data_IF_021492416437
#
_entry.id   IF_021492416437
#
_cell.length_a   1.000
_cell.length_b   1.000
_cell.length_c   1.000
_cell.angle_alpha   90.00
_cell.angle_beta   90.00
_cell.angle_gamma   90.00
#
_symmetry.space_group_name_H-M   'P 1'
#
loop_
_entity.id
_entity.type
_entity.pdbx_description
1 polymer ?
#
# COMPACT_ATOMS: atom_id res chain seq x y z
N UNK A 1 -25.34 -22.85 31.01
CA UNK A 1 -25.59 -21.47 29.89
C UNK A 1 -25.10 -22.08 28.28
N UNK A 2 -26.14 -21.88 27.68
CA UNK A 2 -26.43 -22.28 26.39
C UNK A 2 -24.70 -21.69 25.27
N UNK A 3 -24.27 -22.08 24.28
CA UNK A 3 -23.73 -21.55 23.20
C UNK A 3 -23.65 -19.84 23.38
N UNK A 4 -25.16 -19.38 22.30
CA UNK A 4 -25.89 -18.41 22.58
C UNK A 4 -25.63 -17.78 23.82
N UNK A 5 -26.10 -17.71 25.09
CA UNK A 5 -25.71 -17.15 26.27
C UNK A 5 -24.05 -16.63 26.47
N UNK A 6 -23.66 -17.88 26.31
CA UNK A 6 -21.93 -17.15 26.21
C UNK A 6 -21.50 -15.69 25.61
N UNK A 7 -21.63 -15.94 24.10
CA UNK A 7 -21.00 -15.28 22.84
C UNK A 7 -21.75 -14.10 23.32
N UNK A 8 -22.98 -13.86 23.89
CA UNK A 8 -23.91 -12.50 24.23
C UNK A 8 -22.99 -12.02 25.29
N UNK A 9 -23.05 -12.61 26.63
CA UNK A 9 -22.08 -12.07 27.57
C UNK A 9 -20.61 -11.87 27.37
N UNK A 10 -19.91 -12.48 26.34
CA UNK A 10 -18.20 -12.06 25.99
C UNK A 10 -18.68 -10.81 24.76
N UNK A 11 -19.43 -10.83 23.84
CA UNK A 11 -19.49 -9.68 23.48
C UNK A 11 -19.63 -8.47 24.47
N UNK A 12 -20.60 -8.02 25.24
CA UNK A 12 -20.95 -7.14 26.25
C UNK A 12 -20.01 -7.07 27.16
N UNK A 13 -19.23 -7.90 27.84
CA UNK A 13 -17.68 -7.32 28.44
C UNK A 13 -17.12 -7.19 27.36
N UNK A 14 -16.69 -7.25 25.85
CA UNK A 14 -15.42 -6.55 25.08
C UNK A 14 -16.05 -5.26 24.93
N UNK A 15 -17.47 -4.90 24.64
CA UNK A 15 -17.92 -3.53 24.72
C UNK A 15 -18.02 -2.85 25.67
N UNK A 16 -18.11 -3.28 26.86
CA UNK A 16 -18.50 -2.45 28.01
C UNK A 16 -20.03 -2.28 28.21
N UNK A 17 -20.75 -2.87 27.68
CA UNK A 17 -21.84 -3.08 27.53
C UNK A 17 -22.81 -3.29 28.89
N UNK A 18 -23.59 -3.14 29.44
CA UNK A 18 -24.67 -3.45 30.30
C UNK A 18 -26.43 -3.83 29.92
N UNK A 19 -26.51 -5.23 30.74
CA UNK A 19 -27.58 -5.74 29.98
C UNK A 19 -28.84 -4.37 29.79
N UNK A 20 -29.16 -3.59 30.73
CA UNK A 20 -29.85 -2.27 30.23
C UNK A 20 -29.78 -1.58 29.05
N UNK A 21 -28.29 -1.26 28.56
CA UNK A 21 -28.00 -0.45 27.51
C UNK A 21 -28.18 -1.66 26.03
N UNK A 22 -27.90 -2.80 26.51
CA UNK A 22 -28.00 -3.87 25.36
C UNK A 22 -29.92 -3.88 24.67
N UNK A 23 -30.17 -3.90 25.97
CA UNK A 23 -31.66 -4.31 25.40
C UNK A 23 -32.97 -3.41 24.80
N UNK A 24 -31.92 -1.89 25.43
CA UNK A 24 -33.00 -0.42 24.95
C UNK A 24 -32.18 -1.07 23.49
N UNK A 25 -30.67 -1.18 23.10
CA UNK A 25 -30.26 -1.30 21.61
C UNK A 25 -31.09 -2.46 21.01
N UNK A 26 -31.09 -3.18 21.40
CA UNK A 26 -31.99 -4.40 20.34
C UNK A 26 -33.91 -3.78 20.84
N UNK A 27 -34.12 -3.48 21.04
CA UNK A 27 -35.76 -2.60 21.64
C UNK A 27 -36.26 -4.08 22.37
N UNK A 28 -36.10 -4.19 23.14
CA UNK A 28 -36.47 -5.10 24.21
C UNK A 28 -36.70 -5.08 25.79
N UNK A 29 -37.35 -5.94 26.04
CA UNK A 29 -36.99 -5.36 27.89
C UNK A 29 -35.99 -5.95 28.66
N UNK A 30 -35.65 -5.00 29.56
CA UNK A 30 -34.32 -5.32 30.35
C UNK A 30 -34.71 -7.26 30.78
N UNK A 31 -35.70 -6.96 31.40
CA UNK A 31 -36.27 -8.09 32.07
C UNK A 31 -36.09 -9.48 31.00
N UNK A 32 -36.54 -9.76 29.71
CA UNK A 32 -36.30 -10.32 28.44
C UNK A 32 -34.86 -10.59 28.21
N UNK A 33 -34.08 -9.71 28.81
CA UNK A 33 -32.48 -9.42 28.41
C UNK A 33 -31.63 -10.52 29.20
N UNK A 34 -32.30 -10.34 30.39
CA UNK A 34 -31.55 -11.42 31.38
C UNK A 34 -31.63 -12.62 31.30
N UNK A 35 -32.94 -13.06 30.95
CA UNK A 35 -33.59 -14.37 30.25
C UNK A 35 -32.46 -14.78 29.00
N UNK A 36 -32.13 -14.22 28.01
CA UNK A 36 -31.26 -14.46 27.01
C UNK A 36 -29.66 -14.12 27.36
N UNK A 37 -29.53 -13.52 28.69
CA UNK A 37 -28.14 -14.01 28.71
C UNK A 37 -27.74 -14.84 30.03
N UNK A 38 -28.66 -15.48 30.74
CA UNK A 38 -28.51 -16.18 31.53
C UNK A 38 -29.05 -17.50 30.42
N UNK A 39 -29.68 -17.63 29.79
CA UNK A 39 -29.86 -18.97 28.54
C UNK A 39 -31.03 -19.47 29.10
N UNK A 40 -31.99 -18.93 29.96
CA UNK A 40 -32.82 -19.49 30.01
C UNK A 40 -34.16 -19.64 29.12
N UNK A 41 -33.69 -18.09 27.87
CA UNK A 41 -34.68 -18.11 26.93
C UNK A 41 -33.78 -17.95 25.48
N UNK A 42 -34.91 -18.60 24.56
CA UNK A 42 -33.97 -18.62 23.43
C UNK A 42 -35.02 -17.22 22.78
N UNK A 43 -34.19 -16.00 22.06
CA UNK A 43 -35.05 -15.45 21.23
C UNK A 43 -35.60 -15.57 19.75
N UNK A 44 -36.75 -15.08 19.57
CA UNK A 44 -37.26 -15.04 17.98
C UNK A 44 -36.73 -14.33 17.35
N UNK A 45 -36.80 -14.98 15.86
CA UNK A 45 -36.13 -14.70 15.03
C UNK A 45 -35.67 -13.22 14.77
N UNK A 46 -36.70 -12.01 14.65
CA UNK A 46 -37.01 -10.72 15.16
C UNK A 46 -35.91 -10.31 15.66
N UNK A 47 -35.85 -10.90 17.06
CA UNK A 47 -35.61 -10.32 18.23
C UNK A 47 -33.62 -10.84 18.08
N UNK A 48 -33.71 -11.99 18.11
CA UNK A 48 -32.29 -11.97 17.61
C UNK A 48 -31.75 -11.14 16.47
N UNK A 49 -31.82 -11.08 15.47
CA UNK A 49 -31.95 -9.98 14.28
C UNK A 49 -31.25 -8.73 14.84
N UNK A 50 -32.41 -8.35 15.90
CA UNK A 50 -32.37 -7.00 16.52
C UNK A 50 -30.71 -7.15 17.39
N UNK A 51 -30.68 -8.16 17.69
CA UNK A 51 -29.56 -8.42 19.03
C UNK A 51 -27.82 -8.12 18.21
N UNK A 52 -28.10 -9.13 17.08
CA UNK A 52 -27.31 -9.25 16.46
C UNK A 52 -27.17 -8.37 15.86
N UNK A 53 -27.54 -7.21 15.39
CA UNK A 53 -27.41 -5.91 14.80
C UNK A 53 -27.04 -5.08 15.78
N UNK A 54 -27.67 -4.80 17.34
CA UNK A 54 -27.02 -3.94 18.22
C UNK A 54 -25.82 -4.51 18.40
N UNK A 55 -25.43 -5.65 18.42
CA UNK A 55 -23.82 -6.24 19.02
C UNK A 55 -22.65 -6.05 17.42
N UNK A 56 -23.45 -5.87 16.26
CA UNK A 56 -22.44 -5.84 15.34
C UNK A 56 -21.71 -7.16 15.30
N UNK A 57 -22.85 -8.69 15.27
CA UNK A 57 -22.66 -9.77 14.88
C UNK A 57 -23.93 -10.22 13.61
N UNK A 58 -23.05 -11.51 13.35
CA UNK A 58 -24.47 -11.83 12.45
C UNK A 58 -25.18 -12.69 13.12
N UNK A 59 -26.49 -13.02 13.30
CA UNK A 59 -27.27 -14.15 13.90
C UNK A 59 -26.70 -15.55 13.89
N UNK A 60 -26.11 -15.75 12.64
CA UNK A 60 -25.70 -17.08 13.05
C UNK A 60 -23.97 -17.17 13.45
N UNK A 61 -23.93 -16.45 13.87
CA UNK A 61 -22.70 -16.38 15.25
C UNK A 61 -22.99 -16.24 16.20
N UNK A 62 -24.36 -15.98 17.09
CA UNK A 62 -24.85 -15.76 18.15
C UNK A 62 -25.30 -17.21 18.23
N UNK A 63 -25.58 -17.62 17.27
CA UNK A 63 -26.16 -19.05 17.24
C UNK A 63 -25.30 -20.28 17.28
N UNK A 64 -23.94 -20.16 16.83
CA UNK A 64 -23.22 -21.02 17.30
C UNK A 64 -22.75 -21.24 15.33
N UNK A 65 -23.20 -21.58 14.58
CA UNK A 65 -23.24 -22.31 13.08
C UNK A 65 -22.11 -21.80 12.75
N UNK A 66 -21.40 -20.67 12.85
CA UNK A 66 -20.44 -20.30 11.88
C UNK A 66 -19.16 -19.12 12.77
N UNK A 67 -17.88 -19.99 12.38
CA UNK A 67 -17.02 -18.82 12.69
C UNK A 67 -16.33 -17.44 12.11
N UNK A 68 -17.36 -17.17 11.27
CA UNK A 68 -17.44 -15.84 10.47
C UNK A 68 -17.41 -14.78 11.15
N UNK A 69 -16.59 -14.27 11.35
CA UNK A 69 -16.30 -12.56 12.18
C UNK A 69 -17.23 -11.69 12.21
N UNK A 70 -17.27 -10.65 13.33
CA UNK A 70 -18.38 -10.17 13.38
C UNK A 70 -18.67 -9.02 12.70
N UNK A 71 -20.05 -8.27 11.98
CA UNK A 71 -20.39 -7.31 11.07
C UNK A 71 -19.53 -6.39 11.21
N UNK A 72 -19.09 -5.79 10.34
CA UNK A 72 -18.09 -4.46 10.12
C UNK A 72 -18.67 -3.56 10.72
N UNK A 73 -18.58 -2.85 12.02
CA UNK A 73 -18.88 -1.57 11.88
C UNK A 73 -18.05 -0.89 11.19
N UNK A 74 -17.20 -0.76 10.76
CA UNK A 74 -16.59 0.63 9.74
C UNK A 74 -16.35 0.06 8.93
N UNK A 75 -15.81 0.39 7.94
CA UNK A 75 -15.29 0.13 6.49
C UNK A 75 -13.61 -0.23 6.59
N UNK A 76 -12.99 -0.05 7.30
CA UNK A 76 -11.80 -0.76 7.70
C UNK A 76 -12.09 -2.01 8.18
N UNK A 77 -13.41 -2.11 8.91
CA UNK A 77 -13.20 -3.77 9.46
C UNK A 77 -13.74 -4.70 8.51
N UNK A 78 -14.89 -3.85 7.32
CA UNK A 78 -15.12 -4.79 6.43
C UNK A 78 -14.14 -4.97 5.32
N UNK A 79 -13.46 -3.77 4.94
CA UNK A 79 -12.26 -4.23 3.50
C UNK A 79 -10.69 -5.63 4.40
N UNK A 80 -10.93 -5.07 5.88
CA UNK A 80 -10.61 -6.54 6.31
C UNK A 80 -10.90 -7.76 6.14
N UNK A 81 -12.30 -7.39 6.74
CA UNK A 81 -12.82 -8.99 5.94
C UNK A 81 -12.93 -9.65 4.71
N UNK A 82 -13.09 -8.45 3.54
CA UNK A 82 -12.99 -8.76 2.30
C UNK A 82 -11.68 -9.25 1.98
N UNK A 83 -10.49 -8.73 2.76
CA UNK A 83 -9.12 -9.02 2.07
C UNK A 83 -8.70 -10.55 2.32
N UNK A 84 -9.18 -10.61 3.89
CA UNK A 84 -9.06 -12.50 4.47
C UNK A 84 -10.13 -13.42 3.51
N UNK A 85 -10.68 -12.84 3.03
CA UNK A 85 -12.23 -14.11 1.96
C UNK A 85 -11.60 -14.17 0.27
N UNK A 86 -10.44 -13.23 -0.16
CA UNK A 86 -9.70 -13.32 -1.75
C UNK A 86 -8.64 -14.08 -1.92
N UNK A 87 -8.36 -15.00 -2.82
CA UNK A 87 -7.56 -15.82 -3.43
C UNK A 87 -6.10 -14.81 -3.68
N UNK A 88 -5.05 -15.81 -3.90
CA UNK A 88 -3.77 -15.07 -4.06
C UNK A 88 -3.81 -14.62 -4.80
N UNK A 89 -4.30 -14.38 -6.37
CA UNK A 89 -3.66 -13.76 -6.99
C UNK A 89 -4.23 -12.57 -6.83
N UNK A 90 -5.79 -12.04 -6.35
CA UNK A 90 -6.25 -10.82 -5.75
C UNK A 90 -5.41 -10.44 -5.02
N UNK A 91 -5.02 -11.41 -3.79
CA UNK A 91 -4.01 -10.52 -2.84
C UNK A 91 -3.21 -9.94 -3.34
N UNK A 92 -2.25 -10.45 -4.14
CA UNK A 92 -0.96 -9.72 -5.28
C UNK A 92 -1.61 -8.47 -5.87
N UNK A 93 -2.37 -8.16 -6.53
CA UNK A 93 -3.16 -7.00 -7.16
C UNK A 93 -3.23 -5.79 -5.26
N UNK A 94 -3.94 -5.98 -4.73
CA UNK A 94 -3.77 -5.29 -3.41
C UNK A 94 -2.87 -4.97 -2.61
N UNK A 95 -1.70 -6.19 -2.54
CA UNK A 95 -0.61 -5.77 -1.87
C UNK A 95 0.53 -4.62 -3.07
N UNK A 96 0.58 -5.19 -3.93
CA UNK A 96 1.24 -3.98 -4.91
C UNK A 96 0.53 -3.17 -4.63
N UNK A 97 -0.50 -2.21 -4.75
CA UNK A 97 -1.44 -1.63 -4.59
C UNK A 97 -1.07 -0.35 -2.97
N UNK A 98 -0.87 -1.19 -1.93
CA UNK A 98 -0.65 -1.38 -0.77
C UNK A 98 0.66 -1.03 -0.32
N UNK A 99 1.81 -1.64 -1.32
CA UNK A 99 2.99 -1.25 -1.05
C UNK A 99 3.56 -0.04 -1.98
N UNK A 100 2.78 0.93 -2.75
CA UNK A 100 2.60 2.19 -3.60
C UNK A 100 2.29 2.98 -2.28
N UNK A 101 1.28 2.84 -1.94
CA UNK A 101 0.24 4.01 -0.26
C UNK A 101 1.26 3.98 0.97
N UNK A 102 1.57 2.75 0.76
CA UNK A 102 2.17 2.52 2.54
C UNK A 102 3.45 2.10 2.57
N UNK A 103 4.44 2.77 1.46
CA UNK A 103 5.69 2.26 1.39
C UNK A 103 6.81 2.41 2.48
N UNK A 104 6.48 3.00 3.28
CA UNK A 104 7.34 3.75 4.69
C UNK A 104 7.07 2.61 5.64
N UNK A 105 5.72 1.77 5.90
CA UNK A 105 5.07 0.80 6.39
C UNK A 105 5.98 -0.35 6.35
N UNK A 106 6.03 -0.70 4.68
CA UNK A 106 6.71 -1.95 4.27
C UNK A 106 7.80 -1.71 4.11
N UNK A 107 9.01 -0.94 4.44
CA UNK A 107 10.61 -0.86 4.26
C UNK A 107 10.86 -1.53 4.87
N UNK A 108 10.59 -1.60 6.60
CA UNK A 108 11.44 -1.87 7.76
C UNK A 108 10.83 -3.36 7.88
N UNK A 109 9.74 -4.14 7.02
CA UNK A 109 9.10 -5.42 6.98
C UNK A 109 10.06 -5.76 5.91
N UNK A 110 10.48 -5.18 5.05
CA UNK A 110 11.04 -5.98 3.95
C UNK A 110 13.03 -6.22 4.19
N UNK A 111 13.05 -4.87 4.90
CA UNK A 111 14.82 -4.74 5.43
C UNK A 111 14.75 -5.99 6.57
N UNK A 112 13.65 -5.95 7.69
CA UNK A 112 14.00 -7.29 8.30
C UNK A 112 13.55 -8.85 7.48
N UNK A 113 13.51 -9.06 6.52
CA UNK A 113 13.08 -10.52 5.74
C UNK A 113 14.31 -9.90 5.26
N UNK A 114 15.02 -9.19 4.71
CA UNK A 114 16.30 -9.16 3.62
C UNK A 114 17.20 -9.74 4.45
N UNK A 115 17.81 -9.15 5.87
CA UNK A 115 18.76 -9.93 6.28
C UNK A 115 20.28 -9.42 6.25
N UNK A 116 20.21 -8.32 5.72
CA UNK A 116 21.41 -7.96 4.45
C UNK A 116 20.56 -7.00 3.88
N UNK A 117 21.51 -5.67 3.94
CA UNK A 117 21.44 -4.37 2.80
C UNK A 117 20.87 -4.66 1.54
N UNK A 118 19.87 -4.18 1.41
CA UNK A 118 19.12 -4.09 -0.20
C UNK A 118 19.99 -3.21 -0.68
N UNK A 119 21.01 -4.17 -1.72
CA UNK A 119 22.22 -3.25 -2.92
C UNK A 119 20.54 -3.14 -3.74
N UNK A 120 20.40 -1.52 -4.26
CA UNK A 120 19.92 -1.33 -5.22
C UNK A 120 20.01 -2.41 -6.48
N UNK A 121 18.67 -3.02 -7.29
CA UNK A 121 19.12 -4.01 -8.35
C UNK A 121 20.10 -2.74 -9.61
N UNK A 122 21.35 -3.64 -9.51
CA UNK A 122 22.17 -3.17 -10.54
C UNK A 122 21.11 -3.03 -11.79
N UNK A 123 20.91 -1.94 -12.31
CA UNK A 123 19.91 -1.80 -13.35
C UNK A 123 21.26 -1.36 -14.85
N UNK A 124 21.99 -2.10 -14.86
CA UNK A 124 23.30 -2.35 -15.42
C UNK A 124 22.73 -3.58 -16.81
N UNK A 125 21.77 -4.80 -15.84
CA UNK A 125 21.08 -5.60 -16.50
C UNK A 125 20.21 -5.13 -17.28
N UNK A 126 19.39 -4.08 -17.32
CA UNK A 126 18.49 -3.08 -17.95
C UNK A 126 19.22 -2.58 -19.46
N UNK A 127 20.44 -2.25 -19.35
CA UNK A 127 21.11 -2.24 -21.00
C UNK A 127 21.64 -3.70 -21.86
N UNK A 128 21.18 -2.97 -23.44
CA UNK A 128 22.06 -4.35 -24.29
C UNK A 128 23.46 -4.18 -23.50
N UNK A 129 23.66 -5.64 -24.02
CA UNK A 129 25.30 -5.87 -24.14
C UNK A 129 26.48 -5.10 -24.36
N UNK A 130 27.13 -4.72 -23.77
CA UNK A 130 28.21 -3.29 -24.50
C UNK A 130 27.78 -2.07 -23.83
N UNK A 131 26.88 -1.90 -23.75
CA UNK A 131 26.54 0.19 -23.82
C UNK A 131 26.70 0.52 -22.60
N UNK A 132 27.49 -0.26 -21.34
CA UNK A 132 28.24 0.48 -20.57
C UNK A 132 29.36 -0.58 -19.84
N UNK A 133 30.45 0.21 -19.77
CA UNK A 133 31.36 -0.18 -18.60
C UNK A 133 30.94 -0.29 -17.18
N UNK A 134 30.87 -1.73 -16.94
CA UNK A 134 31.04 -2.47 -15.37
C UNK A 134 30.97 -1.32 -14.14
N UNK A 135 32.20 -0.74 -14.15
CA UNK A 135 32.94 0.11 -13.42
C UNK A 135 32.29 1.26 -13.44
N UNK A 136 31.64 1.95 -13.92
CA UNK A 136 31.38 3.05 -14.06
C UNK A 136 30.38 3.73 -13.11
N UNK A 137 30.58 4.49 -11.92
CA UNK A 137 29.63 5.21 -11.60
C UNK A 137 28.46 6.13 -11.88
N UNK A 138 27.25 6.07 -11.55
CA UNK A 138 26.45 7.04 -11.99
C UNK A 138 26.83 8.00 -12.10
N UNK A 139 26.43 9.31 -12.73
CA UNK A 139 26.58 10.29 -12.73
C UNK A 139 25.09 11.52 -12.15
N UNK A 140 25.62 11.89 -11.46
CA UNK A 140 23.92 12.32 -10.09
C UNK A 140 23.78 13.29 -10.64
N UNK A 141 22.77 14.15 -10.81
CA UNK A 141 21.72 15.01 -11.17
C UNK A 141 20.97 15.37 -10.07
N UNK A 142 20.08 16.33 -9.90
CA UNK A 142 18.99 16.61 -9.28
C UNK A 142 18.02 17.26 -9.91
N UNK A 143 16.94 17.21 -9.43
CA UNK A 143 15.96 17.45 -9.98
C UNK A 143 15.43 19.15 -10.07
N UNK A 144 16.23 19.73 -8.96
CA UNK A 144 16.12 21.35 -8.54
C UNK A 144 16.87 21.92 -9.62
N UNK A 145 17.82 21.18 -10.71
CA UNK A 145 18.84 21.69 -11.70
C UNK A 145 18.39 21.64 -13.17
N UNK A 146 17.09 20.88 -13.00
CA UNK A 146 16.57 21.33 -14.26
C UNK A 146 16.09 22.49 -14.88
N UNK A 147 16.38 22.94 -16.31
CA UNK A 147 15.69 23.85 -16.61
C UNK A 147 14.35 23.59 -18.00
N UNK A 148 14.68 22.75 -18.22
CA UNK A 148 13.32 22.21 -19.41
C UNK A 148 12.85 20.68 -19.35
N UNK A 149 12.01 20.36 -19.97
CA UNK A 149 11.31 19.18 -20.18
C UNK A 149 10.56 18.98 -21.01
N UNK A 150 11.11 18.44 -22.49
CA UNK A 150 10.54 18.12 -23.18
C UNK A 150 9.94 17.01 -23.74
N UNK A 151 9.13 16.47 -25.18
CA UNK A 151 9.13 15.06 -25.52
C UNK A 151 10.80 14.42 -26.18
N UNK A 152 11.59 15.52 -26.27
CA UNK A 152 13.13 14.67 -26.60
C UNK A 152 13.65 14.50 -25.31
N UNK A 153 13.70 15.01 -24.23
CA UNK A 153 14.69 14.98 -22.80
C UNK A 153 14.22 16.09 -22.23
N UNK A 154 15.49 15.68 -21.07
CA UNK A 154 15.62 16.77 -19.98
C UNK A 154 17.24 17.72 -20.23
N UNK A 155 16.68 18.93 -19.94
CA UNK A 155 17.81 19.95 -19.88
C UNK A 155 18.21 20.90 -18.56
N UNK A 156 19.25 20.62 -17.89
CA UNK A 156 19.92 20.89 -16.75
C UNK A 156 20.71 22.56 -16.70
N UNK A 157 20.86 23.03 -15.90
CA UNK A 157 21.65 24.08 -15.60
C UNK A 157 22.67 24.48 -15.66
N UNK A 158 23.13 23.12 -16.06
CA UNK A 158 24.82 23.16 -16.52
C UNK A 158 25.08 23.15 -18.00
N UNK A 159 24.22 22.71 -18.71
CA UNK A 159 23.43 22.59 -20.20
C UNK A 159 23.71 21.22 -20.49
N UNK A 160 24.02 20.39 -19.74
CA UNK A 160 23.88 18.85 -20.40
C UNK A 160 22.34 18.63 -20.32
N UNK A 161 22.12 17.76 -21.11
CA UNK A 161 21.12 16.85 -21.64
C UNK A 161 20.82 15.65 -21.14
N UNK A 162 19.32 15.06 -20.80
CA UNK A 162 19.24 13.33 -21.32
C UNK A 162 17.98 13.55 -22.43
N UNK A 163 18.50 12.75 -23.29
CA UNK A 163 17.84 12.15 -24.83
C UNK A 163 17.11 11.25 -24.81
N UNK A 164 15.58 11.51 -24.24
CA UNK A 164 14.50 9.94 -24.17
C UNK A 164 14.90 8.53 -25.37
N UNK A 165 15.39 9.44 -26.53
CA UNK A 165 15.71 8.13 -27.75
C UNK A 165 16.78 7.60 -28.00
N UNK A 166 17.19 8.27 -27.14
CA UNK A 166 19.20 7.66 -26.83
C UNK A 166 18.62 6.51 -25.55
N UNK A 167 18.38 7.06 -24.20
CA UNK A 167 17.83 6.48 -23.71
C UNK A 167 16.94 4.86 -24.01
N UNK A 168 16.39 5.00 -24.42
CA UNK A 168 14.78 3.86 -25.19
C UNK A 168 15.81 2.88 -26.02
N UNK A 169 16.91 3.32 -26.91
CA UNK A 169 17.84 2.52 -27.97
C UNK A 169 18.84 2.19 -26.85
N UNK A 170 19.42 2.73 -25.59
CA UNK A 170 19.91 1.67 -24.59
C UNK A 170 19.14 0.67 -24.08
N UNK A 171 18.24 0.40 -23.73
CA UNK A 171 17.18 -0.25 -23.27
C UNK A 171 17.18 -1.64 -23.71
N UNK A 172 17.24 -2.78 -22.99
CA UNK A 172 17.18 -3.89 -23.34
C UNK A 172 15.98 -4.28 -23.94
N UNK A 173 14.89 -3.47 -23.55
CA UNK A 173 13.50 -4.14 -23.97
C UNK A 173 13.45 -3.43 -25.53
N UNK A 174 13.71 -4.36 -26.57
CA UNK A 174 13.22 -3.44 -27.80
C UNK A 174 11.95 -3.11 -27.95
N UNK A 175 11.81 -1.67 -28.40
CA UNK A 175 10.44 -1.22 -28.63
C UNK A 175 9.51 -0.96 -27.40
N UNK A 176 10.25 -0.54 -25.91
CA UNK A 176 9.53 -0.92 -24.91
C UNK A 176 9.63 0.69 -24.75
N UNK A 177 9.63 1.87 -25.07
CA UNK A 177 9.97 3.36 -25.15
C UNK A 177 10.61 3.23 -23.37
N UNK A 178 11.46 2.58 -22.96
CA UNK A 178 11.41 2.34 -21.56
C UNK A 178 13.21 3.55 -21.43
N UNK A 179 12.80 4.29 -20.70
CA UNK A 179 13.95 5.66 -20.65
C UNK A 179 14.48 5.35 -19.19
N UNK A 180 14.12 5.03 -18.11
CA UNK A 180 14.89 5.23 -17.12
C UNK A 180 14.24 3.90 -16.11
N UNK A 181 15.45 3.29 -15.35
CA UNK A 181 14.72 2.17 -13.77
C UNK A 181 14.27 3.14 -13.20
N UNK A 182 13.80 3.23 -12.08
CA UNK A 182 13.01 4.34 -11.10
C UNK A 182 13.13 3.48 -9.32
N UNK A 183 13.84 4.46 -8.52
CA UNK A 183 13.33 3.65 -7.20
C UNK A 183 12.84 4.60 -6.18
N UNK A 184 11.45 4.52 -5.87
CA UNK A 184 10.49 5.36 -4.97
C UNK A 184 10.92 5.25 -3.51
N UNK A 185 11.16 3.87 -3.18
CA UNK A 185 11.82 3.61 -2.14
C UNK A 185 13.06 3.78 -1.26
N UNK A 186 14.25 4.15 -2.20
CA UNK A 186 15.21 4.92 -1.86
C UNK A 186 15.24 6.21 -1.30
N UNK A 187 16.33 6.63 -0.39
CA UNK A 187 16.03 8.09 0.09
C UNK A 187 17.40 8.35 -0.31
N UNK A 188 17.06 10.00 -0.85
CA UNK A 188 15.89 10.28 -1.51
C UNK A 188 15.75 9.53 -2.89
N UNK A 189 14.79 9.29 -3.59
CA UNK A 189 14.06 8.61 -4.58
C UNK A 189 14.95 9.31 -5.28
N UNK A 190 14.73 8.07 -6.62
CA UNK A 190 15.80 8.88 -8.34
C UNK A 190 15.16 7.69 -9.42
N UNK A 191 15.52 8.43 -10.38
CA UNK A 191 15.19 7.69 -11.40
C UNK A 191 16.97 7.66 -12.28
N UNK A 192 17.10 6.43 -13.06
CA UNK A 192 18.39 6.32 -13.20
C UNK A 192 18.15 5.67 -14.76
N UNK A 193 18.44 7.16 -15.90
CA UNK A 193 18.25 6.68 -16.98
C UNK A 193 19.10 6.70 -17.99
N UNK A 194 19.25 5.64 -19.07
CA UNK A 194 19.95 4.71 -19.26
C UNK A 194 21.13 5.86 -20.93
N UNK A 195 21.56 6.78 -20.15
CA UNK A 195 22.98 7.48 -21.52
C UNK A 195 23.58 6.60 -21.43
N UNK A 196 24.22 7.30 -22.82
CA UNK A 196 25.29 6.16 -23.64
C UNK A 196 26.94 6.14 -22.48
N UNK A 197 27.32 5.09 -22.27
CA UNK A 197 28.57 4.96 -21.75
C UNK A 197 28.61 5.58 -20.68
N UNK A 198 27.18 5.74 -19.47
CA UNK A 198 27.34 5.99 -18.42
C UNK A 198 25.58 6.07 -18.12
N UNK A 199 25.46 6.23 -16.11
CA UNK A 199 24.33 6.00 -15.74
C UNK A 199 23.94 7.37 -15.37
N UNK A 200 23.04 7.76 -15.73
CA UNK A 200 22.22 9.78 -15.30
C UNK A 200 21.39 9.01 -13.88
N UNK A 201 21.82 9.13 -12.82
CA UNK A 201 20.94 9.44 -11.72
C UNK A 201 20.40 10.76 -11.33
N UNK A 202 19.10 10.64 -12.02
CA UNK A 202 17.65 12.20 -11.28
C UNK A 202 17.24 11.65 -9.71
N UNK A 203 18.16 12.75 -9.00
CA UNK A 203 17.76 12.78 -7.41
C UNK A 203 16.49 13.68 -7.44
N UNK A 204 15.59 13.43 -6.58
CA UNK A 204 14.44 13.82 -6.11
C UNK A 204 14.95 14.42 -4.53
N UNK A 205 15.73 15.51 -4.09
CA UNK A 205 16.26 16.01 -2.83
C UNK A 205 14.78 16.90 -1.96
N UNK A 206 14.10 16.36 -1.23
CA UNK A 206 13.28 17.21 -0.32
C UNK A 206 14.04 18.60 0.29
N UNK A 207 13.61 19.53 0.19
CA UNK A 207 13.97 20.67 0.82
C UNK A 207 14.32 21.00 1.74
N UNK A 208 13.25 20.24 2.82
CA UNK A 208 13.21 20.37 4.23
C UNK A 208 13.83 19.44 4.84
N UNK A 209 15.25 20.08 5.47
CA UNK A 209 16.24 19.17 6.24
C UNK A 209 16.18 19.70 7.51
N UNK A 210 14.73 19.88 8.28
CA UNK A 210 14.78 20.66 9.29
C UNK A 210 13.85 19.67 10.07
N UNK A 211 13.99 19.16 11.16
CA UNK A 211 13.48 17.71 11.80
C UNK A 211 12.56 16.77 11.71
N UNK A 212 13.02 15.79 11.57
CA UNK A 212 12.19 14.55 12.10
C UNK A 212 10.54 14.80 11.78
N UNK A 213 9.95 14.70 10.59
CA UNK A 213 8.47 14.24 10.23
C UNK A 213 8.93 13.94 9.12
N UNK A 214 8.39 11.87 9.18
CA UNK A 214 8.16 11.35 8.13
C UNK A 214 8.32 11.92 6.12
N UNK A 215 8.98 11.24 5.33
CA UNK A 215 8.96 11.14 4.66
C UNK A 215 7.35 11.34 3.80
N UNK A 216 7.60 12.64 3.35
CA UNK A 216 6.54 12.50 1.89
C UNK A 216 7.23 11.82 0.81
N UNK A 217 6.28 11.17 0.18
CA UNK A 217 6.68 11.00 -1.43
C UNK A 217 7.00 12.16 -1.84
N UNK A 218 7.74 12.70 -2.30
CA UNK A 218 8.03 13.95 -3.60
C UNK A 218 7.24 14.32 -4.15
N UNK A 219 6.30 15.06 -4.15
CA UNK A 219 5.27 15.49 -5.00
C UNK A 219 6.02 15.39 -6.42
N UNK A 220 7.34 15.79 -6.61
CA UNK A 220 7.94 16.32 -7.62
C UNK A 220 8.21 14.84 -8.53
N UNK A 221 8.48 13.38 -7.77
CA UNK A 221 8.82 12.27 -8.18
C UNK A 221 7.45 11.91 -8.95
N UNK A 222 6.51 11.97 -8.05
CA UNK A 222 5.29 11.41 -8.62
C UNK A 222 4.89 12.45 -10.16
N UNK A 223 4.71 13.63 -9.94
CA UNK A 223 4.63 14.51 -10.90
C UNK A 223 5.58 13.77 -12.44
N UNK A 224 6.67 14.26 -11.96
CA UNK A 224 7.99 13.69 -13.11
C UNK A 224 7.21 12.73 -14.04
N UNK A 225 7.35 11.31 -13.20
CA UNK A 225 6.74 10.14 -13.70
C UNK A 225 5.60 10.34 -14.44
N UNK A 226 4.60 11.10 -14.45
CA UNK A 226 3.70 11.78 -14.56
C UNK A 226 3.61 12.41 -16.12
N UNK A 227 4.48 12.78 -15.93
CA UNK A 227 5.14 13.69 -17.31
C UNK A 227 5.71 12.72 -18.37
N UNK A 228 6.68 12.35 -17.97
CA UNK A 228 7.44 10.99 -18.44
C UNK A 228 6.32 10.26 -19.21
N UNK A 229 5.41 9.27 -18.09
CA UNK A 229 4.16 8.65 -19.58
C UNK A 229 3.47 9.63 -20.15
N UNK A 230 3.16 10.61 -19.63
CA UNK A 230 2.49 11.84 -20.71
C UNK A 230 3.08 11.96 -22.24
N UNK A 231 4.58 12.01 -22.15
CA UNK A 231 5.31 12.11 -23.54
C UNK A 231 5.88 10.81 -24.54
N UNK A 232 4.87 9.70 -23.75
CA UNK A 232 5.32 8.36 -24.33
C UNK A 232 6.20 7.29 -23.84
N UNK A 233 6.50 8.14 -23.09
CA UNK A 233 7.66 6.66 -22.39
C UNK A 233 7.48 6.08 -21.23
N UNK A 234 8.58 5.21 -20.92
CA UNK A 234 7.89 4.40 -19.82
C UNK A 234 9.24 4.42 -18.83
N UNK A 235 9.18 3.99 -17.37
CA UNK A 235 10.11 3.58 -16.69
C UNK A 235 9.87 2.32 -15.60
N UNK A 236 10.90 1.74 -15.81
CA UNK A 236 10.59 0.21 -15.01
C UNK A 236 10.85 0.59 -13.09
N UNK A 237 10.10 -0.23 -12.35
CA UNK A 237 10.61 0.15 -10.47
C UNK A 237 10.95 -1.21 -10.55
N UNK A 238 12.24 -0.72 -9.80
CA UNK A 238 13.28 -1.36 -8.61
C UNK A 238 12.99 -1.73 -7.90
N UNK A 239 11.69 -1.12 -7.00
CA UNK A 239 10.99 -1.63 -5.89
C UNK A 239 9.93 -2.55 -5.44
#
# INVERSE_FOLDING_TARGET
>A
MSDFSKRITDIMTRKNLTQKQLAELAHVTESAMSYYVKGERTPRADVLRRLAGALGVTADYLLGENKSAPLPKTELEYLQGFLASMNNEQLYKIEDLLRIVFTDQFYEYDLMAAGSRIEPIDIRYMFRDGAIDPEETPVIKFYADITGIDKTGITFTDGSRIDFEECARNSKYENSKCVAARNIGFNPPYFDFLTTGTITRLVFCSTDTVFFKKKRIDENFVRFQFEINHMGYRTYDLT
#
